data_IF_379548639046
#
_entry.id   IF_379548639046
#
_cell.length_a   1.000
_cell.length_b   1.000
_cell.length_c   1.000
_cell.angle_alpha   90.00
_cell.angle_beta   90.00
_cell.angle_gamma   90.00
#
_symmetry.space_group_name_H-M   'P 1'
#
loop_
_entity.id
_entity.type
_entity.pdbx_description
1 polymer ?
#
# COMPACT_ATOMS: atom_id res chain seq x y z
N UNK A 1 1.92 -8.11 -17.37
CA UNK A 1 1.05 -7.99 -15.84
C UNK A 1 1.95 -7.46 -15.33
N UNK A 2 2.33 -6.33 -14.21
CA UNK A 2 3.27 -5.87 -13.71
C UNK A 2 2.38 -6.73 -12.19
N UNK A 3 2.87 -7.07 -11.49
CA UNK A 3 2.40 -7.31 -9.78
C UNK A 3 3.65 -6.54 -9.14
N UNK A 4 2.66 -5.78 -7.62
CA UNK A 4 3.59 -5.50 -6.88
C UNK A 4 4.15 -6.48 -5.68
N UNK A 5 5.57 -6.26 -6.19
CA UNK A 5 5.94 -7.70 -5.17
C UNK A 5 6.05 -6.75 -3.25
N UNK A 6 5.90 -7.87 -2.58
CA UNK A 6 4.84 -7.49 -1.37
C UNK A 6 6.62 -6.79 -0.33
N UNK A 7 7.45 -6.98 -0.77
CA UNK A 7 8.64 -6.19 -0.29
C UNK A 7 8.51 -4.65 -0.38
N UNK A 8 7.24 -4.09 -0.77
CA UNK A 8 7.59 -2.74 -0.52
C UNK A 8 6.67 -2.13 0.87
N UNK A 9 7.31 -0.81 0.91
CA UNK A 9 7.02 -0.26 2.38
C UNK A 9 5.94 0.92 1.45
N UNK A 10 5.02 1.30 2.53
CA UNK A 10 3.83 2.39 2.31
C UNK A 10 4.23 2.62 3.14
N UNK A 11 4.29 4.50 3.07
CA UNK A 11 4.09 5.66 4.04
C UNK A 11 3.15 6.83 3.12
N UNK A 12 1.95 7.22 4.13
CA UNK A 12 1.67 8.24 4.29
C UNK A 12 2.68 9.44 4.15
N UNK A 13 2.30 10.32 2.68
CA UNK A 13 2.96 11.97 3.12
C UNK A 13 2.31 12.80 3.67
N UNK A 14 3.01 13.73 4.48
CA UNK A 14 2.31 14.87 5.15
C UNK A 14 2.41 15.83 4.00
N UNK A 15 0.80 15.70 3.23
CA UNK A 15 0.27 16.60 2.63
C UNK A 15 -0.76 17.39 3.61
N UNK A 16 -0.87 18.31 2.69
CA UNK A 16 -1.37 19.40 3.80
C UNK A 16 -3.24 19.61 3.79
N UNK A 17 -3.46 18.62 3.37
CA UNK A 17 -4.87 18.12 3.77
C UNK A 17 -5.12 17.16 4.52
N UNK A 18 -5.65 17.60 6.04
CA UNK A 18 -6.48 16.95 7.30
C UNK A 18 -7.31 16.18 7.42
N UNK A 19 -7.03 15.30 5.98
CA UNK A 19 -8.04 14.05 5.74
C UNK A 19 -7.31 12.91 6.14
N UNK A 20 -8.34 11.83 6.87
CA UNK A 20 -7.83 10.56 7.28
C UNK A 20 -6.99 9.93 5.90
N UNK A 21 -5.48 9.92 6.55
CA UNK A 21 -4.92 9.01 5.49
C UNK A 21 -5.12 7.66 5.20
N UNK A 22 -5.58 7.01 4.12
CA UNK A 22 -5.87 5.83 3.79
C UNK A 22 -6.06 5.31 2.48
N UNK A 23 -5.41 3.99 2.79
CA UNK A 23 -5.39 3.22 1.85
C UNK A 23 -6.03 2.02 1.59
N UNK A 24 -6.28 1.40 0.61
CA UNK A 24 -6.88 -0.11 0.17
C UNK A 24 -6.14 -0.97 -0.64
N UNK A 25 -5.64 -1.92 -0.35
CA UNK A 25 -4.99 -2.79 -1.42
C UNK A 25 -5.60 -4.07 -1.46
N UNK A 26 -5.72 -4.75 -2.84
CA UNK A 26 -6.45 -5.68 -3.29
C UNK A 26 -5.63 -6.89 -3.89
N UNK A 27 -6.08 -7.99 -3.17
CA UNK A 27 -5.34 -9.23 -3.97
C UNK A 27 -5.63 -9.70 -5.33
N UNK A 28 -7.17 -9.05 -5.94
CA UNK A 28 -6.68 -9.54 -7.17
C UNK A 28 -7.03 -8.04 -7.91
N UNK A 29 -6.75 -7.89 -9.42
CA UNK A 29 -7.01 -6.79 -10.08
C UNK A 29 -8.29 -6.75 -10.36
N UNK A 30 -8.59 -4.92 -10.35
CA UNK A 30 -10.52 -4.55 -10.58
C UNK A 30 -10.68 -4.14 -9.32
N UNK A 31 -9.94 -4.35 -8.38
CA UNK A 31 -10.44 -3.84 -7.24
C UNK A 31 -11.20 -5.11 -6.59
N UNK A 32 -10.84 -6.23 -6.73
CA UNK A 32 -11.46 -7.73 -6.43
C UNK A 32 -10.89 -7.84 -5.30
N UNK A 33 -11.75 -9.35 -4.62
CA UNK A 33 -11.08 -10.17 -4.19
C UNK A 33 -10.75 -9.71 -2.14
N UNK A 34 -9.97 -10.32 -1.70
CA UNK A 34 -9.82 -9.55 -0.06
C UNK A 34 -9.18 -8.61 -0.25
N UNK A 35 -9.76 -7.38 0.51
CA UNK A 35 -8.88 -5.97 0.99
C UNK A 35 -8.57 -5.88 2.14
N UNK A 36 -7.60 -5.18 2.38
CA UNK A 36 -6.57 -4.93 3.36
C UNK A 36 -6.74 -2.84 3.31
N UNK A 37 -7.65 -2.60 4.58
CA UNK A 37 -7.48 -1.22 4.63
C UNK A 37 -6.29 -0.77 5.69
N UNK A 38 -5.12 -0.07 5.20
CA UNK A 38 -4.33 0.78 5.91
C UNK A 38 -4.52 2.24 6.15
N UNK A 39 -4.49 2.39 7.37
CA UNK A 39 -4.88 4.33 7.90
C UNK A 39 -3.26 4.41 8.20
N UNK A 40 -2.14 3.80 8.51
CA UNK A 40 -1.07 4.28 9.24
C UNK A 40 -0.12 3.99 7.92
N UNK A 41 1.27 4.62 8.74
CA UNK A 41 2.57 3.70 8.22
C UNK A 41 2.50 2.11 7.89
N UNK A 42 3.11 1.39 7.02
CA UNK A 42 3.11 0.03 6.84
C UNK A 42 4.49 0.10 6.47
N UNK A 43 5.76 -0.39 7.17
CA UNK A 43 7.25 -0.57 6.43
C UNK A 43 7.29 -1.37 5.77
N UNK A 44 5.96 -2.35 5.68
CA UNK A 44 6.76 -3.88 5.32
C UNK A 44 4.78 -4.03 5.23
N UNK A 45 4.59 -3.87 3.48
CA UNK A 45 3.30 -4.82 3.25
C UNK A 45 3.46 -6.28 3.69
N UNK A 46 4.38 -6.89 3.34
CA UNK A 46 4.46 -8.40 3.90
C UNK A 46 3.87 -8.07 5.31
N UNK A 47 4.38 -7.29 6.08
CA UNK A 47 3.86 -7.91 7.92
C UNK A 47 2.25 -7.72 7.96
N UNK A 48 1.88 -6.67 7.72
CA UNK A 48 0.44 -5.83 7.19
C UNK A 48 -0.48 -6.95 5.89
N UNK A 49 0.05 -7.51 5.36
CA UNK A 49 -0.80 -8.87 4.85
C UNK A 49 0.20 -10.10 4.73
N UNK A 50 -0.59 -10.89 5.78
CA UNK A 50 -0.48 -12.42 5.77
C UNK A 50 -0.18 -12.82 4.14
N UNK A 51 -0.80 -12.71 3.32
CA UNK A 51 -1.08 -13.33 1.92
C UNK A 51 0.45 -12.46 0.77
N UNK A 52 0.97 -13.65 0.05
CA UNK A 52 1.95 -13.40 -0.93
C UNK A 52 1.41 -12.26 -2.15
N UNK A 53 0.38 -11.56 -2.48
CA UNK A 53 0.52 -11.06 -3.65
C UNK A 53 -0.57 -9.91 -3.78
N UNK A 54 -0.12 -8.49 -4.21
CA UNK A 54 -1.12 -7.50 -4.65
C UNK A 54 -1.02 -7.35 -5.91
N UNK A 55 -2.83 -7.00 -5.87
CA UNK A 55 -2.55 -6.65 -7.82
C UNK A 55 -3.35 -5.37 -7.84
N UNK A 56 -3.80 -4.60 -7.24
CA UNK A 56 -4.74 -3.55 -7.58
C UNK A 56 -4.69 -2.53 -5.83
N UNK A 57 -4.41 -1.64 -6.05
CA UNK A 57 -4.52 -0.61 -4.90
C UNK A 57 -5.34 0.82 -4.68
N UNK A 58 -6.43 1.58 -3.93
CA UNK A 58 -7.08 2.25 -4.24
C UNK A 58 -6.86 3.35 -3.25
N UNK A 59 -6.39 4.61 -3.45
CA UNK A 59 -6.34 5.74 -2.07
C UNK A 59 -7.20 6.45 -2.21
N UNK A 60 -7.60 6.16 -0.99
CA UNK A 60 -9.04 6.53 -0.27
C UNK A 60 -9.19 8.03 0.38
N UNK A 61 -7.61 8.34 0.72
CA UNK A 61 -7.39 9.65 1.24
C UNK A 61 -5.82 9.90 1.57
N UNK A 62 -5.49 10.99 1.60
CA UNK A 62 -4.14 11.14 1.71
C UNK A 62 -3.15 11.10 -0.13
N UNK A 63 -2.09 10.87 0.24
CA UNK A 63 -0.97 10.66 -0.78
C UNK A 63 0.16 9.84 0.14
N UNK A 64 0.48 8.67 -0.57
CA UNK A 64 1.01 7.76 -0.38
C UNK A 64 2.00 7.25 -1.16
N UNK A 65 3.27 7.09 -0.61
CA UNK A 65 4.68 6.64 -1.12
C UNK A 65 5.14 5.28 -1.25
N UNK A 66 4.70 4.86 -2.57
CA UNK A 66 5.60 3.53 -2.22
C UNK A 66 6.86 3.30 -2.78
N UNK A 67 7.74 2.52 -1.87
CA UNK A 67 9.14 1.82 -1.97
C UNK A 67 9.07 0.87 -2.38
N UNK A 68 9.76 0.63 -3.60
CA UNK A 68 9.84 -0.94 -4.50
C UNK A 68 10.88 -1.81 -3.58
N UNK A 69 11.30 -1.01 -2.62
CA UNK A 69 12.05 -2.06 -1.05
C UNK A 69 12.27 -2.13 -0.56
N UNK A 70 12.16 -3.00 1.22
CA UNK A 70 11.88 -2.97 2.07
C UNK A 70 12.58 -1.75 2.68
N UNK A 71 12.46 -1.01 3.71
CA UNK A 71 13.26 -0.18 4.89
C UNK A 71 13.46 1.44 3.90
N UNK A 72 12.46 1.93 3.15
CA UNK A 72 12.75 2.92 2.42
C UNK A 72 13.77 3.18 1.20
N UNK A 73 13.97 1.55 0.55
CA UNK A 73 15.09 1.60 -0.04
C UNK A 73 14.62 1.41 -1.26
N UNK A 74 14.85 1.83 -2.64
CA UNK A 74 14.04 2.28 -3.69
C UNK A 74 14.30 3.46 -4.48
N UNK A 75 14.69 3.24 -5.41
CA UNK A 75 14.96 4.25 -6.72
C UNK A 75 13.74 5.26 -7.34
#
# INVERSE_FOLDING_TARGET
MGYFSLSFSVVPLPSQNTGSHKIQLFERDDLQGQTLELTDDCPSVQDCIHRPEIHSLNVLGGSWILYELLNFRGR
#
